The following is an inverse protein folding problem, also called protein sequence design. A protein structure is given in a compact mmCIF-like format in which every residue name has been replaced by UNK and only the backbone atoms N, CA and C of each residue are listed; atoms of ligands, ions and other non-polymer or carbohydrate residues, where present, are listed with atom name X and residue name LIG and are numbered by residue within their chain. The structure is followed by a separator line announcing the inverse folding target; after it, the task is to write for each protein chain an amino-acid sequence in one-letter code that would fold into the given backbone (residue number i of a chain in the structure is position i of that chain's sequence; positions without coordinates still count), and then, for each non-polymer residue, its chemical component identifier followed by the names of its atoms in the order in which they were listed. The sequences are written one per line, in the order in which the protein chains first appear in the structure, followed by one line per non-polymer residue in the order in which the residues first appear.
data_IF_559168154601
#
_entry.id   IF_559168154601
#
_cell.length_a   1.000
_cell.length_b   1.000
_cell.length_c   1.000
_cell.angle_alpha   90.00
_cell.angle_beta   90.00
_cell.angle_gamma   90.00
#
_symmetry.space_group_name_H-M   'P 1'
#
loop_
_entity.id
_entity.type
_entity.pdbx_description
1 polymer ?
#
# COMPACT_ATOMS: atom_id res chain seq x y z
N UNK A 1 -8.06 -18.41 -10.87
CA UNK A 1 -7.24 -19.62 -10.52
C UNK A 1 -5.65 -19.31 -9.34
N UNK A 2 -5.53 -19.73 -8.29
CA UNK A 2 -4.47 -19.07 -8.03
C UNK A 2 -3.08 -19.57 -8.56
N UNK A 3 -3.08 -19.11 -8.56
CA UNK A 3 -1.39 -18.92 -9.57
C UNK A 3 -0.33 -18.81 -8.36
N UNK A 4 -0.26 -20.33 -8.14
CA UNK A 4 0.86 -19.95 -6.38
C UNK A 4 2.46 -19.82 -7.53
N UNK A 5 3.25 -18.70 -6.77
CA UNK A 5 4.89 -18.80 -7.60
C UNK A 5 5.48 -19.78 -7.15
N UNK A 6 6.38 -19.76 -7.54
CA UNK A 6 7.36 -20.76 -7.77
C UNK A 6 8.54 -20.23 -5.97
N UNK A 7 8.71 -19.02 -5.94
CA UNK A 7 8.80 -18.42 -4.76
C UNK A 7 8.01 -19.28 -3.07
N UNK A 8 6.73 -18.94 -3.42
CA UNK A 8 6.06 -19.79 -2.32
C UNK A 8 6.02 -21.17 -2.48
N UNK A 9 7.21 -22.38 -2.64
CA UNK A 9 7.81 -23.65 -2.31
C UNK A 9 8.58 -23.54 -0.97
N UNK A 10 9.25 -22.16 -0.83
CA UNK A 10 10.78 -21.93 -0.27
C UNK A 10 10.04 -21.25 1.09
N UNK A 11 10.64 -21.91 2.61
CA UNK A 11 10.85 -21.58 3.74
C UNK A 11 11.15 -20.52 3.90
N UNK A 12 11.40 -19.45 4.96
CA UNK A 12 12.09 -18.31 4.92
C UNK A 12 13.47 -18.22 5.31
N UNK A 13 13.93 -19.60 5.63
CA UNK A 13 15.49 -19.93 5.92
C UNK A 13 15.81 -20.36 4.80
N UNK A 14 15.16 -21.30 3.64
CA UNK A 14 15.72 -21.83 2.44
C UNK A 14 15.77 -20.46 1.68
N UNK A 15 14.79 -19.68 1.28
CA UNK A 15 14.81 -18.39 0.78
C UNK A 15 16.03 -17.38 0.94
N UNK A 16 16.52 -17.32 2.55
CA UNK A 16 17.94 -16.63 2.89
C UNK A 16 18.76 -16.98 2.42
N UNK A 17 18.84 -18.45 2.36
CA UNK A 17 20.08 -19.53 1.52
C UNK A 17 20.32 -19.20 0.23
N UNK A 18 19.16 -19.65 -0.26
CA UNK A 18 19.08 -18.92 -1.88
C UNK A 18 19.59 -17.65 -2.23
N UNK A 19 19.02 -16.85 -1.23
CA UNK A 19 19.47 -14.94 -1.81
C UNK A 19 20.89 -15.11 -1.46
N UNK A 20 21.65 -16.06 -0.19
CA UNK A 20 23.37 -16.08 -0.43
C UNK A 20 24.49 -16.60 -1.39
N UNK A 21 23.47 -17.83 -1.48
CA UNK A 21 24.00 -18.77 -2.61
C UNK A 21 23.98 -18.34 -3.72
N UNK A 22 22.74 -17.64 -4.54
CA UNK A 22 22.45 -17.57 -5.77
C UNK A 22 21.84 -16.30 -6.12
N UNK A 23 22.03 -15.07 -5.69
CA UNK A 23 20.97 -14.20 -5.20
C UNK A 23 20.95 -13.92 -6.69
N UNK A 24 20.98 -13.79 -7.96
CA UNK A 24 20.50 -13.99 -9.63
C UNK A 24 19.43 -14.34 -9.53
N UNK A 25 19.37 -16.18 -9.22
CA UNK A 25 18.11 -16.62 -9.16
C UNK A 25 16.85 -16.60 -8.13
N UNK A 26 17.26 -16.08 -7.06
CA UNK A 26 16.83 -15.20 -6.21
C UNK A 26 15.51 -14.26 -6.71
N UNK A 27 16.40 -13.00 -7.29
CA UNK A 27 16.31 -12.13 -8.17
C UNK A 27 14.81 -12.12 -9.46
N UNK A 28 15.13 -13.42 -9.83
CA UNK A 28 14.62 -13.83 -11.34
C UNK A 28 12.86 -14.36 -10.64
N UNK A 29 13.07 -14.91 -9.66
CA UNK A 29 12.13 -15.68 -8.79
C UNK A 29 11.02 -14.87 -8.76
N UNK A 30 11.61 -13.91 -7.59
CA UNK A 30 11.15 -12.62 -7.07
C UNK A 30 10.06 -12.12 -8.20
N UNK A 31 10.99 -11.50 -9.01
CA UNK A 31 10.29 -10.72 -9.89
C UNK A 31 9.18 -11.81 -10.51
N UNK A 32 9.35 -12.97 -10.75
CA UNK A 32 8.63 -13.44 -11.53
C UNK A 32 7.20 -13.92 -10.51
N UNK A 33 7.39 -13.97 -9.12
CA UNK A 33 6.36 -13.86 -7.99
C UNK A 33 5.11 -12.16 -8.20
N UNK A 34 6.58 -11.35 -8.08
CA UNK A 34 5.92 -10.34 -8.33
C UNK A 34 4.84 -10.12 -9.32
N UNK A 35 4.96 -10.38 -10.67
CA UNK A 35 4.55 -10.16 -12.16
C UNK A 35 3.06 -10.78 -11.61
N UNK A 36 3.51 -12.35 -11.27
CA UNK A 36 1.76 -13.25 -11.12
C UNK A 36 0.76 -12.57 -10.33
N UNK A 37 1.68 -11.81 -9.03
CA UNK A 37 1.12 -10.87 -8.04
C UNK A 37 0.36 -10.11 -8.30
N UNK A 38 0.45 -9.13 -9.61
CA UNK A 38 0.14 -8.20 -10.75
C UNK A 38 -0.94 -8.97 -11.53
N UNK A 39 -1.29 -9.92 -11.44
CA UNK A 39 -2.25 -10.39 -12.83
C UNK A 39 -3.96 -10.61 -11.76
N UNK A 40 -4.70 -9.58 -12.34
CA UNK A 40 -5.83 -9.34 -11.47
C UNK A 40 -7.09 -10.40 -12.58
N UNK A 41 -8.20 -9.74 -11.86
CA UNK A 41 -9.38 -10.51 -12.86
C UNK A 41 -9.89 -9.48 -13.85
N UNK A 42 -9.61 -8.28 -13.76
CA UNK A 42 -9.72 -7.27 -14.60
C UNK A 42 -8.47 -6.53 -15.30
N UNK A 43 -8.29 -6.00 -16.51
CA UNK A 43 -7.29 -5.13 -17.06
C UNK A 43 -7.01 -3.89 -16.25
N UNK A 44 -8.26 -3.40 -15.77
CA UNK A 44 -8.24 -2.12 -14.66
C UNK A 44 -7.38 -2.57 -13.12
N UNK A 45 -7.55 -3.71 -12.62
CA UNK A 45 -6.80 -3.79 -11.75
C UNK A 45 -5.65 -4.21 -12.22
N UNK A 46 -4.95 -4.98 -13.31
CA UNK A 46 -3.72 -5.32 -13.69
C UNK A 46 -2.75 -4.21 -13.71
N UNK A 47 -3.21 -3.22 -14.06
CA UNK A 47 -2.78 -2.01 -14.53
C UNK A 47 -2.62 -1.19 -13.26
N UNK A 48 -3.55 -1.19 -12.20
CA UNK A 48 -3.02 -0.16 -10.90
C UNK A 48 -2.33 -1.09 -10.08
N UNK A 49 -2.27 -2.80 -9.82
CA UNK A 49 -1.19 -3.14 -9.55
C UNK A 49 -0.31 -3.11 -10.43
N UNK A 50 0.53 -3.08 -11.31
CA UNK A 50 1.38 -2.45 -12.18
C UNK A 50 2.38 -1.18 -11.83
N UNK A 51 1.33 -0.06 -11.96
CA UNK A 51 1.09 1.26 -11.17
C UNK A 51 1.84 0.94 -10.15
N UNK A 52 1.37 0.33 -8.97
CA UNK A 52 1.68 0.12 -7.34
C UNK A 52 3.04 -0.10 -7.30
N UNK A 53 3.57 -1.65 -8.08
CA UNK A 53 4.95 -1.62 -8.34
C UNK A 53 6.03 -0.98 -8.55
N UNK A 54 5.69 -0.64 -9.60
CA UNK A 54 6.43 0.53 -9.89
C UNK A 54 6.80 1.96 -9.35
N UNK A 55 5.68 2.05 -8.30
CA UNK A 55 5.81 3.15 -7.31
C UNK A 55 6.93 3.04 -6.23
N UNK A 56 6.82 1.28 -5.75
CA UNK A 56 6.98 0.81 -5.30
C UNK A 56 8.76 0.79 -5.50
N UNK A 57 9.05 0.34 -6.39
CA UNK A 57 10.39 0.24 -7.40
C UNK A 57 11.08 1.14 -7.49
N UNK A 58 10.75 2.67 -7.54
CA UNK A 58 11.13 3.94 -7.73
C UNK A 58 11.29 4.10 -6.07
N UNK A 59 11.08 4.21 -5.63
CA UNK A 59 11.27 4.66 -3.97
C UNK A 59 11.97 3.55 -3.60
N UNK A 60 12.06 2.47 -3.58
CA UNK A 60 13.13 1.46 -3.50
C UNK A 60 14.38 1.73 -3.80
N UNK A 61 14.38 1.98 -5.17
CA UNK A 61 15.87 2.64 -6.05
C UNK A 61 16.54 3.89 -5.05
N UNK A 62 15.76 4.79 -4.58
CA UNK A 62 16.19 6.21 -3.57
C UNK A 62 17.11 5.52 -2.71
N UNK A 63 16.61 4.46 -1.87
CA UNK A 63 16.72 3.64 -0.44
C UNK A 63 18.31 2.97 -0.57
N UNK A 64 19.49 3.18 -0.26
CA UNK A 64 20.81 2.91 -0.25
C UNK A 64 21.01 1.48 0.71
N UNK A 65 20.20 1.58 1.42
CA UNK A 65 20.79 0.60 2.16
C UNK A 65 19.37 -0.84 2.52
N UNK A 66 19.37 -1.93 3.02
CA UNK A 66 19.17 -2.54 3.31
C UNK A 66 17.26 -2.46 4.44
N UNK A 67 18.16 -1.51 5.17
CA UNK A 67 17.45 -0.84 6.46
C UNK A 67 16.68 0.12 5.68
N UNK A 68 16.85 1.21 5.29
CA UNK A 68 15.97 2.19 4.70
C UNK A 68 14.89 1.20 3.71
N UNK A 69 14.99 0.45 2.87
CA UNK A 69 14.58 -0.36 2.22
C UNK A 69 12.98 -0.98 3.29
N UNK A 70 13.66 -1.50 3.24
CA UNK A 70 12.80 -2.03 4.95
C UNK A 70 11.20 -0.50 5.60
N UNK A 71 11.93 0.17 5.79
CA UNK A 71 11.38 1.11 6.30
C UNK A 71 10.46 2.07 5.07
N UNK A 72 11.27 2.29 3.89
CA UNK A 72 10.65 2.23 2.62
C UNK A 72 9.28 1.40 2.75
N UNK A 73 8.89 0.52 2.70
CA UNK A 73 8.09 -0.89 2.57
C UNK A 73 6.75 -0.19 3.48
N UNK A 74 7.69 -0.47 4.93
CA UNK A 74 6.58 -0.23 5.85
C UNK A 74 5.64 1.07 5.93
N UNK A 75 6.45 2.31 5.53
CA UNK A 75 5.73 3.49 5.15
C UNK A 75 4.74 3.13 4.25
N UNK A 76 5.35 2.87 3.04
CA UNK A 76 4.06 2.60 1.55
C UNK A 76 2.99 1.61 2.42
N UNK A 77 3.26 0.89 3.30
CA UNK A 77 2.09 0.08 3.75
C UNK A 77 1.27 0.61 4.80
N UNK A 78 1.87 1.68 5.68
CA UNK A 78 0.89 2.28 7.06
C UNK A 78 0.29 3.67 6.37
N UNK A 79 1.12 3.77 5.00
CA UNK A 79 0.01 5.07 4.43
C UNK A 79 -1.07 4.32 3.30
N UNK A 80 -0.48 3.24 3.15
CA UNK A 80 -1.75 2.50 1.92
C UNK A 80 -3.48 2.23 2.97
N UNK A 81 -3.25 1.90 4.48
CA UNK A 81 -3.79 1.37 5.46
C UNK A 81 -4.46 2.68 6.49
N UNK A 82 -3.59 3.02 7.04
CA UNK A 82 -3.38 4.18 8.00
C UNK A 82 -3.25 5.54 7.37
N UNK A 83 -3.05 5.83 5.97
CA UNK A 83 -2.85 7.54 5.81
C UNK A 83 -4.52 7.76 5.71
N UNK A 84 -4.43 9.05 5.26
CA UNK A 84 -5.99 10.16 5.01
C UNK A 84 -7.12 9.40 4.21
N UNK A 85 -6.21 9.01 3.16
CA UNK A 85 -7.09 8.10 2.07
C UNK A 85 -6.71 6.92 2.07
N UNK A 86 -6.60 6.36 3.26
CA UNK A 86 -5.93 4.95 3.43
C UNK A 86 -7.44 3.88 3.33
N UNK A 87 -7.08 2.68 3.55
CA UNK A 87 -8.49 1.38 4.06
C UNK A 87 -9.14 2.07 4.69
N UNK A 88 -8.33 2.24 5.81
CA UNK A 88 -9.19 2.19 7.32
C UNK A 88 -9.88 3.00 7.17
N UNK A 89 -9.50 4.26 7.02
CA UNK A 89 -9.88 5.83 6.67
C UNK A 89 -11.86 5.59 5.59
N UNK A 90 -11.51 5.21 4.47
CA UNK A 90 -12.67 5.11 3.98
C UNK A 90 -13.29 3.73 4.48
N UNK A 91 -12.87 2.48 4.77
CA UNK A 91 -14.24 2.07 6.02
C UNK A 91 -14.41 2.39 7.10
N UNK A 92 -14.32 3.44 7.30
CA UNK A 92 -14.67 4.11 8.95
C UNK A 92 -16.11 5.12 7.89
N UNK A 93 -15.80 6.05 7.01
CA UNK A 93 -16.93 6.98 5.96
C UNK A 93 -17.68 5.54 5.70
N UNK A 94 -17.68 4.95 5.22
CA UNK A 94 -18.80 4.06 4.83
C UNK A 94 -19.28 3.39 5.69
N UNK A 95 -19.07 3.18 6.98
CA UNK A 95 -19.41 2.40 8.13
C UNK A 95 -20.65 4.25 8.52
N UNK A 96 -19.99 5.23 8.87
CA UNK A 96 -20.37 6.09 8.98
C UNK A 96 -22.05 6.46 8.11
N UNK A 97 -21.91 6.30 6.79
CA UNK A 97 -22.33 6.83 6.23
C UNK A 97 -23.84 5.65 6.12
N UNK A 98 -23.56 4.56 5.95
CA UNK A 98 -24.67 2.81 6.79
C UNK A 98 -24.85 3.54 7.89
N UNK A 99 -25.30 3.60 9.35
CA UNK A 99 -25.43 3.97 10.07
C UNK A 99 -26.65 5.16 10.16
N UNK A 100 -25.92 6.69 9.44
CA UNK A 100 -26.59 7.57 8.95
C UNK A 100 -27.73 7.26 8.10
N UNK A 101 -28.06 6.34 7.10
CA UNK A 101 -28.70 5.36 5.99
C UNK A 101 -29.95 4.99 6.96
N UNK A 102 -29.46 4.10 8.28
CA UNK A 102 -30.48 3.34 8.90
C UNK A 102 -31.11 3.80 10.12
N UNK A 103 -30.54 5.23 10.77
CA UNK A 103 -30.74 5.73 11.63
C UNK A 103 -31.45 7.32 11.61
N UNK A 104 -31.49 7.81 10.35
CA UNK A 104 -32.13 9.10 9.95
C UNK A 104 -31.06 10.31 10.61
N UNK A 105 -30.42 10.01 11.19
CA UNK A 105 -29.42 11.20 11.93
C UNK A 105 -28.35 11.93 10.68
N UNK A 106 -28.90 13.18 10.73
CA UNK A 106 -27.49 13.55 9.90
C UNK A 106 -26.24 14.04 11.17
N UNK A 107 -25.40 13.78 11.04
CA UNK A 107 -24.04 13.78 11.82
C UNK A 107 -23.65 15.45 11.23
N UNK A 108 -23.85 16.22 12.31
CA UNK A 108 -23.58 17.32 11.94
C UNK A 108 -22.11 17.37 11.57
N UNK A 109 -21.94 18.03 10.37
CA UNK A 109 -20.72 18.24 9.84
C UNK A 109 -20.30 19.81 10.72
N UNK A 110 -19.34 19.93 12.08
CA UNK A 110 -18.46 20.62 12.79
C UNK A 110 -17.41 19.94 13.09
N UNK A 111 -16.02 20.14 12.31
CA UNK A 111 -15.48 21.62 12.02
C UNK A 111 -14.39 21.58 10.72
N UNK A 112 -15.50 22.04 10.10
CA UNK A 112 -14.36 23.41 9.46
C UNK A 112 -13.74 24.67 10.29
N UNK A 113 -12.19 24.51 10.52
CA UNK A 113 -11.43 25.00 10.63
C UNK A 113 -11.54 26.73 9.94
N UNK A 114 -12.80 27.80 9.88
CA UNK A 114 -12.23 28.80 8.84
C UNK A 114 -11.62 29.47 9.42
N UNK A 115 -10.96 30.88 8.61
CA UNK A 115 -9.33 31.31 8.95
C UNK A 115 -10.04 32.56 9.82
N UNK A 116 -8.85 32.79 11.06
CA UNK A 116 -9.15 33.90 11.77
C UNK A 116 -8.64 35.41 10.49
N UNK A 117 -9.42 35.97 10.40
CA UNK A 117 -9.26 37.30 9.76
C UNK A 117 -8.24 38.16 10.29
N UNK A 118 -7.96 39.15 9.81
CA UNK A 118 -7.03 40.00 10.37
C UNK A 118 -7.41 41.05 11.12
N UNK A 119 -6.71 41.47 12.20
CA UNK A 119 -7.51 42.44 13.09
C UNK A 119 -6.33 43.59 12.77
N UNK A 120 -6.10 44.94 11.84
CA UNK A 120 -5.68 45.75 11.69
C UNK A 120 -5.85 46.67 12.86
N UNK A 121 -4.73 47.23 13.54
CA UNK A 121 -4.84 47.86 14.88
C UNK A 121 -3.15 48.82 14.61
N UNK A 122 -3.90 50.11 13.88
CA UNK A 122 -2.92 51.49 14.36
C UNK A 122 -1.65 51.45 14.03
#
# INVERSE_FOLDING_TARGET
MSTKSLLSLYTPAEMRRLYQENPALFDQLAAEAIKTACTARTPEQSLRLQQLQWTIDMQLRKAKTPIARMHVMENIFYDKIYGEDGKLSKLVSTCKKLVQAVTGAAVDAKNGGEPRKKQDVG
#
